data_IF_973960438362
#
_entry.id   IF_973960438362
#
_cell.length_a   1.000
_cell.length_b   1.000
_cell.length_c   1.000
_cell.angle_alpha   90.00
_cell.angle_beta   90.00
_cell.angle_gamma   90.00
#
_symmetry.space_group_name_H-M   'P 1'
#
loop_
_entity.id
_entity.type
_entity.pdbx_description
1 polymer ?
#
# COMPACT_ATOMS: atom_id res chain seq x y z
N UNK A 1 -11.82 11.67 5.57
CA UNK A 1 -12.61 10.51 4.99
C UNK A 1 -14.07 10.18 5.36
N UNK A 2 -14.18 9.65 6.71
CA UNK A 2 -15.04 9.21 7.58
C UNK A 2 -15.99 10.59 7.47
N UNK A 3 -15.58 11.61 7.05
CA UNK A 3 -16.58 12.64 7.41
C UNK A 3 -17.57 12.86 5.52
N UNK A 4 -17.11 12.38 5.29
CA UNK A 4 -17.97 12.25 3.68
C UNK A 4 -17.53 13.55 3.01
N UNK A 5 -16.33 14.07 3.14
CA UNK A 5 -15.86 15.88 2.73
C UNK A 5 -15.37 15.68 1.55
N UNK A 6 -15.17 14.54 1.26
CA UNK A 6 -14.33 14.26 0.21
C UNK A 6 -15.11 13.48 -1.29
N UNK A 7 -16.61 12.76 -0.90
CA UNK A 7 -17.20 12.10 -1.56
C UNK A 7 -16.88 10.84 -1.40
N UNK A 8 -17.84 10.38 -2.43
CA UNK A 8 -17.51 8.93 -2.76
C UNK A 8 -16.22 8.71 -3.61
N UNK A 9 -15.67 7.86 -3.29
CA UNK A 9 -14.19 7.31 -3.21
C UNK A 9 -13.69 7.01 -4.60
N UNK A 10 -13.10 7.24 -5.63
CA UNK A 10 -13.39 6.37 -7.34
C UNK A 10 -11.68 5.88 -7.85
N UNK A 11 -10.94 6.67 -6.69
CA UNK A 11 -9.51 6.68 -6.99
C UNK A 11 -8.14 6.78 -6.16
N UNK A 12 -7.39 5.94 -5.68
CA UNK A 12 -6.63 5.84 -4.53
C UNK A 12 -4.93 5.64 -5.35
N UNK A 13 -3.92 6.41 -5.05
CA UNK A 13 -2.42 6.04 -5.10
C UNK A 13 -1.67 5.96 -4.37
N UNK A 14 -1.08 4.85 -4.13
CA UNK A 14 0.34 5.02 -3.07
C UNK A 14 1.56 4.65 -3.22
N UNK A 15 2.74 5.41 -2.60
CA UNK A 15 4.26 4.97 -3.07
C UNK A 15 4.60 5.05 -1.85
N UNK A 16 5.37 4.08 -1.77
CA UNK A 16 6.52 3.45 -0.27
C UNK A 16 7.61 3.35 -1.21
N UNK A 17 8.55 4.36 -1.07
CA UNK A 17 10.12 4.24 -1.84
C UNK A 17 10.95 4.66 -0.26
N UNK A 18 11.73 3.52 0.01
CA UNK A 18 12.39 3.30 0.91
C UNK A 18 14.09 3.20 0.83
N UNK A 19 15.07 3.39 0.07
CA UNK A 19 15.92 3.34 -0.22
C UNK A 19 17.00 2.12 1.14
N UNK A 20 17.36 1.24 0.18
CA UNK A 20 18.26 0.68 0.68
C UNK A 20 19.76 0.26 0.45
N UNK A 21 20.67 0.04 0.84
CA UNK A 21 22.18 -0.33 0.54
C UNK A 21 22.36 -1.73 0.25
N UNK A 22 22.80 -2.46 -0.34
CA UNK A 22 23.07 -3.43 -0.64
C UNK A 22 23.46 -4.11 1.08
N UNK A 23 24.67 -3.45 1.06
CA UNK A 23 25.33 -3.68 2.42
C UNK A 23 24.49 -3.52 3.70
N UNK A 24 22.98 -3.36 3.10
CA UNK A 24 21.72 -3.40 4.80
C UNK A 24 21.74 -4.93 4.69
N UNK A 25 21.40 -5.29 3.46
CA UNK A 25 21.07 -7.08 3.11
C UNK A 25 22.41 -7.97 3.14
N UNK A 26 23.82 -7.70 2.94
CA UNK A 26 24.47 -7.94 3.62
C UNK A 26 24.81 -8.60 4.79
N UNK A 27 24.84 -7.38 5.70
CA UNK A 27 25.25 -7.92 7.18
C UNK A 27 24.16 -8.58 8.32
N UNK A 28 22.92 -8.96 7.84
CA UNK A 28 22.60 -9.65 8.34
C UNK A 28 21.99 -10.83 7.68
N UNK A 29 22.03 -12.18 7.70
CA UNK A 29 22.25 -13.23 7.04
C UNK A 29 20.45 -13.75 6.98
N UNK A 30 19.67 -12.95 7.66
CA UNK A 30 18.12 -13.54 7.54
C UNK A 30 17.98 -12.61 6.42
N UNK A 31 18.51 -11.26 6.32
CA UNK A 31 17.52 -10.21 5.25
C UNK A 31 17.91 -10.55 3.93
N UNK A 32 16.85 -9.93 3.44
CA UNK A 32 16.51 -10.72 1.60
C UNK A 32 16.39 -12.23 1.09
N UNK A 33 15.64 -12.72 2.27
CA UNK A 33 15.62 -14.22 2.29
C UNK A 33 13.97 -14.72 2.19
N UNK A 34 13.96 -15.48 1.38
CA UNK A 34 12.20 -16.37 1.95
C UNK A 34 12.25 -17.01 3.34
N UNK A 35 12.83 -17.64 3.53
CA UNK A 35 13.32 -18.56 4.29
C UNK A 35 12.79 -17.25 5.96
N UNK A 36 13.86 -16.53 6.06
CA UNK A 36 13.61 -15.96 7.13
C UNK A 36 12.92 -14.90 7.74
N UNK A 37 13.02 -13.79 6.04
CA UNK A 37 12.12 -12.61 6.24
C UNK A 37 10.89 -12.69 5.52
N UNK A 38 10.37 -13.68 4.83
CA UNK A 38 9.17 -14.30 4.59
C UNK A 38 9.25 -13.02 2.51
N UNK A 39 9.50 -12.35 2.60
CA UNK A 39 9.58 -10.93 1.37
C UNK A 39 10.49 -9.97 1.86
N UNK A 40 10.59 -9.04 0.67
CA UNK A 40 11.39 -8.07 0.36
C UNK A 40 10.35 -6.47 0.84
N UNK A 41 10.56 -5.93 0.08
CA UNK A 41 10.15 -4.53 0.45
C UNK A 41 8.72 -4.13 0.68
N UNK A 42 7.87 -5.34 0.27
CA UNK A 42 5.94 -5.27 0.36
C UNK A 42 6.11 -5.38 1.66
N UNK A 43 6.72 -6.43 2.71
CA UNK A 43 6.74 -6.91 4.26
C UNK A 43 7.16 -6.39 5.15
N UNK A 44 8.66 -5.74 4.56
CA UNK A 44 9.42 -5.26 5.45
C UNK A 44 9.30 -3.08 5.30
N UNK A 45 8.67 -2.48 4.06
CA UNK A 45 8.98 -1.13 4.37
C UNK A 45 7.43 -0.90 3.70
N UNK A 46 7.04 -1.67 2.86
CA UNK A 46 5.85 -1.21 1.93
C UNK A 46 4.47 -1.21 3.42
N UNK A 47 4.44 -2.09 4.20
CA UNK A 47 3.80 -2.61 5.16
C UNK A 47 3.21 -1.70 5.72
N UNK A 48 3.74 -0.52 5.83
CA UNK A 48 3.34 0.80 6.58
C UNK A 48 2.39 1.54 5.64
N UNK A 49 2.64 1.42 4.83
CA UNK A 49 1.85 2.44 4.20
C UNK A 49 1.27 1.82 3.39
N UNK A 50 0.86 0.40 3.26
CA UNK A 50 0.49 -0.75 2.80
C UNK A 50 -1.20 -0.67 3.93
N UNK A 51 -0.56 -0.63 4.92
CA UNK A 51 -1.81 -0.50 6.43
C UNK A 51 -2.35 0.89 6.59
N UNK A 52 -1.51 1.98 6.53
CA UNK A 52 -2.26 3.44 6.48
C UNK A 52 -3.26 3.71 5.34
N UNK A 53 -2.53 2.69 3.59
CA UNK A 53 -3.67 3.03 2.79
C UNK A 53 -4.67 2.18 3.20
N UNK A 54 -4.97 0.91 3.45
CA UNK A 54 -6.09 0.01 3.55
C UNK A 54 -6.89 0.70 4.86
N UNK A 55 -6.78 1.55 5.61
CA UNK A 55 -6.74 2.47 6.69
C UNK A 55 -7.90 3.34 6.06
N UNK A 56 -7.91 3.83 4.95
CA UNK A 56 -8.05 5.06 4.29
C UNK A 56 -9.18 4.44 3.29
N UNK A 57 -8.74 3.65 2.30
CA UNK A 57 -9.69 3.38 1.64
C UNK A 57 -10.50 1.85 1.57
N UNK A 58 -9.96 0.95 2.52
CA UNK A 58 -10.49 -0.32 3.11
C UNK A 58 -9.85 -1.67 1.83
N UNK A 59 -10.14 -2.30 1.98
CA UNK A 59 -10.06 -4.00 1.23
C UNK A 59 -10.27 -3.93 0.12
N UNK A 60 -9.83 -4.19 -0.93
CA UNK A 60 -9.72 -4.27 -2.47
C UNK A 60 -10.49 -6.07 -2.32
N UNK A 61 -11.13 -5.87 -3.55
CA UNK A 61 -11.68 -7.26 -3.71
C UNK A 61 -10.89 -8.19 -4.70
N UNK A 62 -9.41 -7.36 -5.44
CA UNK A 62 -8.97 -7.98 -6.20
C UNK A 62 -7.60 -7.32 -6.89
N UNK A 63 -6.50 -7.71 -7.05
CA UNK A 63 -5.68 -7.14 -7.17
C UNK A 63 -4.38 -7.80 -8.47
N UNK A 64 -4.00 -7.08 -9.20
CA UNK A 64 -3.03 -8.02 -10.27
C UNK A 64 -1.53 -7.09 -10.04
N UNK A 65 -0.73 -8.07 -9.62
CA UNK A 65 0.90 -7.20 -9.56
C UNK A 65 2.39 -7.85 -10.26
N UNK A 66 3.29 -7.00 -9.87
CA UNK A 66 4.35 -6.72 -10.29
C UNK A 66 5.08 -7.17 -9.17
N UNK A 67 6.03 -8.10 -9.35
CA UNK A 67 7.28 -8.29 -7.92
C UNK A 67 8.40 -8.72 -8.45
N UNK A 68 9.59 -8.10 -8.66
CA UNK A 68 11.13 -8.25 -9.00
C UNK A 68 11.98 -7.66 -7.99
N UNK A 69 13.00 -8.55 -8.44
CA UNK A 69 14.71 -8.31 -7.84
C UNK A 69 15.41 -7.25 -8.80
N UNK A 70 15.60 -5.57 -8.77
CA UNK A 70 16.13 -5.50 -9.67
C UNK A 70 17.26 -4.77 -9.85
N UNK A 71 17.64 -4.64 -8.31
CA UNK A 71 19.05 -4.07 -8.21
C UNK A 71 19.74 -4.77 -7.25
N UNK A 72 19.31 -5.07 -5.96
CA UNK A 72 19.81 -6.08 -4.89
C UNK A 72 20.52 -7.24 -5.30
N UNK A 73 20.97 -7.96 -4.72
CA UNK A 73 21.47 -9.42 -4.84
C UNK A 73 20.45 -9.73 -3.57
N UNK A 74 19.51 -9.82 -4.00
CA UNK A 74 18.59 -10.73 -2.86
C UNK A 74 17.79 -11.76 -3.32
N UNK A 75 17.05 -13.02 -2.69
CA UNK A 75 16.35 -13.75 -2.91
C UNK A 75 14.62 -13.46 -3.34
N UNK A 76 14.24 -12.35 -2.77
CA UNK A 76 12.89 -11.89 -2.46
C UNK A 76 12.50 -10.53 -3.56
N UNK A 77 11.58 -9.47 -3.45
CA UNK A 77 11.29 -8.31 -4.47
C UNK A 77 11.87 -7.20 -3.70
N UNK A 78 12.95 -6.35 -4.22
CA UNK A 78 13.37 -5.14 -4.03
C UNK A 78 12.27 -4.19 -4.65
N UNK A 79 11.31 -4.19 -5.32
CA UNK A 79 10.36 -3.50 -6.05
C UNK A 79 9.13 -4.11 -5.94
N UNK A 80 8.17 -3.55 -6.06
CA UNK A 80 6.46 -4.15 -6.42
C UNK A 80 5.41 -3.01 -6.81
N UNK A 81 4.99 -3.64 -7.51
CA UNK A 81 4.40 -2.43 -8.30
C UNK A 81 2.70 -3.41 -8.59
N UNK A 82 1.37 -2.84 -8.41
CA UNK A 82 -0.08 -3.39 -8.01
C UNK A 82 -1.03 -2.61 -8.41
N UNK A 83 -1.95 -3.27 -8.85
CA UNK A 83 -3.39 -2.60 -9.49
C UNK A 83 -4.84 -3.11 -8.55
N UNK A 84 -5.33 -2.50 -7.92
CA UNK A 84 -6.37 -2.78 -6.93
C UNK A 84 -7.73 -2.39 -7.57
N UNK A 85 -8.67 -3.27 -7.42
CA UNK A 85 -9.47 -2.87 -7.83
C UNK A 85 -10.66 -3.42 -6.39
N UNK A 86 -11.36 -2.44 -6.08
CA UNK A 86 -12.91 -2.41 -5.55
C UNK A 86 -14.00 -2.63 -5.77
N UNK A 87 -14.94 -3.10 -4.49
CA UNK A 87 -16.65 -3.75 -5.12
C UNK A 87 -17.37 -2.27 -5.55
N UNK A 88 -16.82 -1.61 -5.61
CA UNK A 88 -17.57 0.32 -5.98
C UNK A 88 -17.32 0.22 -7.17
N UNK A 89 -16.39 -0.10 -7.76
CA UNK A 89 -15.56 0.21 -9.13
C UNK A 89 -14.65 1.34 -9.30
N UNK A 90 -13.97 1.51 -8.21
CA UNK A 90 -13.21 2.21 -7.60
C UNK A 90 -11.28 1.63 -7.96
N UNK A 91 -10.16 2.45 -8.54
CA UNK A 91 -9.39 1.90 -8.59
C UNK A 91 -8.14 2.11 -7.69
N UNK A 92 -6.82 1.28 -7.49
CA UNK A 92 -5.96 2.15 -7.24
C UNK A 92 -4.94 1.56 -7.65
N UNK A 93 -3.63 2.24 -7.17
CA UNK A 93 -2.01 1.58 -7.36
C UNK A 93 -1.33 1.43 -6.18
N UNK A 94 -0.24 0.84 -6.01
CA UNK A 94 0.68 0.62 -4.87
C UNK A 94 1.75 0.32 -5.56
N UNK A 95 2.79 1.31 -5.13
CA UNK A 95 4.17 0.58 -5.48
C UNK A 95 4.72 0.82 -4.25
N UNK A 96 5.89 -0.15 -4.35
CA UNK A 96 6.83 -0.46 -2.46
C UNK A 96 8.09 -0.54 -3.44
N UNK A 97 9.43 -0.01 -3.13
CA UNK A 97 10.18 -0.37 -3.95
C UNK A 97 11.64 0.00 -2.17
N UNK A 98 13.12 -0.46 -2.42
CA UNK A 98 13.56 -0.06 -2.14
C UNK A 98 15.05 0.25 -2.73
N UNK A 99 14.93 0.54 -4.13
CA UNK A 99 16.23 1.08 -4.81
C UNK A 99 15.71 2.34 -5.42
N UNK A 100 14.80 3.30 -5.27
CA UNK A 100 14.43 4.56 -5.55
C UNK A 100 15.08 5.42 -4.62
N UNK A 101 15.76 6.37 -5.16
CA UNK A 101 16.18 7.56 -4.53
C UNK A 101 16.13 8.98 -5.21
N UNK A 102 15.49 9.69 -4.30
CA UNK A 102 15.80 10.15 -3.03
C UNK A 102 14.15 9.37 -2.45
N UNK A 103 14.27 9.04 -1.05
CA UNK A 103 12.93 8.14 -0.71
C UNK A 103 11.88 9.31 -0.86
N UNK A 104 10.70 7.91 -1.16
CA UNK A 104 9.60 8.76 -0.85
C UNK A 104 8.55 8.22 -0.12
N UNK A 105 7.29 9.02 0.42
CA UNK A 105 6.43 8.60 0.92
C UNK A 105 5.23 9.45 0.57
N UNK A 106 3.94 9.16 -0.68
CA UNK A 106 3.10 9.38 -0.73
C UNK A 106 1.62 8.52 -0.92
N UNK A 107 0.33 9.08 -0.39
CA UNK A 107 -0.89 8.52 -0.45
C UNK A 107 -1.42 9.64 -0.85
N UNK A 108 -2.29 9.36 -2.08
CA UNK A 108 -3.53 9.97 -2.79
C UNK A 108 -4.51 9.31 -2.79
N UNK A 109 -5.92 10.40 -2.40
CA UNK A 109 -7.75 9.59 -2.22
C UNK A 109 -8.10 10.77 -2.93
N UNK A 110 -8.81 10.57 -4.00
CA UNK A 110 -9.57 11.32 -5.11
C UNK A 110 -11.10 10.89 -4.55
N UNK A 111 -11.70 10.98 -3.80
CA UNK A 111 -13.55 11.50 -4.50
C UNK A 111 -14.21 12.54 -4.96
N UNK A 112 -15.00 12.28 -5.31
CA UNK A 112 -16.22 13.37 -6.12
C UNK A 112 -16.08 14.46 -5.79
N UNK A 113 -16.05 14.89 -4.51
CA UNK A 113 -15.91 16.04 -3.98
C UNK A 113 -14.65 16.75 -3.58
N UNK A 114 -13.43 15.67 -3.80
CA UNK A 114 -12.46 15.78 -3.07
C UNK A 114 -11.33 15.56 -3.16
N UNK A 115 -10.12 15.99 -2.49
CA UNK A 115 -8.88 14.89 -2.74
C UNK A 115 -8.47 14.99 -1.45
N UNK A 116 -7.38 13.82 -0.54
CA UNK A 116 -6.50 14.11 0.01
C UNK A 116 -5.07 13.46 -0.30
N UNK A 117 -4.41 14.16 -0.07
CA UNK A 117 -2.99 13.66 -0.77
C UNK A 117 -1.87 14.15 0.64
N UNK A 118 -1.42 12.80 0.85
CA UNK A 118 -0.08 13.05 1.84
C UNK A 118 1.01 13.07 1.07
N UNK A 119 1.78 13.97 1.35
CA UNK A 119 3.30 14.10 0.42
C UNK A 119 4.41 14.08 1.59
N UNK A 120 4.90 12.69 1.65
CA UNK A 120 5.52 12.87 3.31
C UNK A 120 5.08 13.34 4.45
N UNK A 121 5.24 14.36 4.99
CA UNK A 121 4.78 14.65 6.19
C UNK A 121 3.85 15.37 6.14
N UNK A 122 3.13 16.07 4.81
CA UNK A 122 2.49 16.76 4.39
C UNK A 122 1.03 16.15 3.58
N UNK A 123 0.18 16.78 4.66
CA UNK A 123 -1.07 16.28 4.16
C UNK A 123 -2.39 17.26 3.72
N UNK A 124 -2.18 17.26 2.16
CA UNK A 124 -3.27 18.62 1.82
C UNK A 124 -4.83 18.30 1.07
N UNK A 125 -5.61 18.77 1.84
CA UNK A 125 -7.04 18.34 1.76
C UNK A 125 -7.71 19.67 1.02
N UNK A 126 -7.93 18.91 -0.60
CA UNK A 126 -8.49 19.65 -1.45
C UNK A 126 -9.98 19.88 -1.62
N UNK A 127 -11.06 20.64 -1.60
CA UNK A 127 -12.43 20.83 -1.72
C UNK A 127 -12.62 21.47 -3.04
N UNK A 128 -13.47 20.57 -3.87
CA UNK A 128 -13.85 21.02 -4.78
C UNK A 128 -15.01 21.68 -4.69
N UNK A 129 -15.19 23.09 -5.57
CA UNK A 129 -16.79 23.77 -5.72
C UNK A 129 -17.46 22.79 -5.94
N UNK A 130 -17.20 22.17 -7.35
CA UNK A 130 -18.61 21.31 -7.95
C UNK A 130 -17.82 20.02 -7.50
N UNK A 131 -17.95 19.11 -7.30
CA UNK A 131 -18.34 17.76 -7.65
C UNK A 131 -18.19 17.27 -9.04
N UNK A 132 -17.02 16.28 -9.26
CA UNK A 132 -16.41 15.88 -10.26
C UNK A 132 -17.07 15.17 -11.46
N UNK A 133 -18.13 14.22 -10.72
CA UNK A 133 -18.92 13.96 -12.07
C UNK A 133 -19.84 14.79 -12.34
N UNK A 134 -20.55 15.80 -11.26
CA UNK A 134 -21.25 17.33 -11.94
C UNK A 134 -20.51 18.09 -12.75
N UNK A 135 -19.31 18.03 -12.51
CA UNK A 135 -18.97 19.07 -13.67
C UNK A 135 -18.24 18.68 -15.02
N UNK A 136 -18.28 16.99 -15.40
CA UNK A 136 -18.25 16.58 -16.25
C UNK A 136 -19.28 16.25 -17.05
N UNK A 137 -20.61 16.29 -16.16
CA UNK A 137 -21.55 16.13 -16.95
C UNK A 137 -22.14 17.76 -17.20
N UNK A 138 -21.85 19.04 -17.18
CA UNK A 138 -22.57 19.88 -16.99
C UNK A 138 -21.19 21.37 -17.74
N UNK A 139 -20.05 21.19 -17.35
CA UNK A 139 -19.56 21.96 -18.40
C UNK A 139 -19.15 21.69 -19.91
N UNK A 140 -19.22 22.77 -20.86
CA UNK A 140 -19.59 22.89 -22.20
C UNK A 140 -18.40 23.61 -22.87
N UNK A 141 -17.11 24.11 -21.90
CA UNK A 141 -16.30 25.29 -22.05
C UNK A 141 -14.97 24.75 -23.37
N UNK A 142 -15.65 23.67 -23.62
CA UNK A 142 -13.88 23.16 -24.68
C UNK A 142 -12.96 23.01 -24.16
N UNK A 143 -12.40 23.54 -22.54
CA UNK A 143 -11.43 23.89 -22.11
C UNK A 143 -10.72 22.84 -21.16
N UNK A 144 -9.36 22.82 -21.24
CA UNK A 144 -8.71 21.34 -20.59
C UNK A 144 -8.71 21.92 -18.86
N UNK A 145 -9.59 22.98 -18.39
CA UNK A 145 -9.69 23.07 -17.19
C UNK A 145 -10.88 21.66 -16.10
N UNK A 146 -9.94 21.14 -14.86
CA UNK A 146 -10.68 21.03 -13.68
C UNK A 146 -11.56 22.06 -12.89
N UNK A 147 -12.31 21.53 -12.45
CA UNK A 147 -13.33 21.92 -11.50
C UNK A 147 -12.21 22.97 -10.25
N UNK A 148 -12.98 24.13 -9.95
CA UNK A 148 -12.30 25.05 -9.26
C UNK A 148 -12.37 23.99 -7.75
N UNK A 149 -11.19 24.45 -7.09
CA UNK A 149 -10.88 24.06 -5.46
C UNK A 149 -10.52 24.83 -4.37
N UNK A 150 -10.65 24.77 -3.28
CA UNK A 150 -10.24 25.37 -2.38
C UNK A 150 -9.02 23.89 -1.59
N UNK A 151 -7.69 24.99 -1.09
CA UNK A 151 -7.03 23.22 -0.41
C UNK A 151 -6.56 24.14 0.81
N UNK A 152 -6.26 23.31 1.92
CA UNK A 152 -6.03 23.28 3.28
C UNK A 152 -4.55 22.25 3.56
N UNK A 153 -3.47 23.04 3.91
CA UNK A 153 -2.62 21.89 4.09
C UNK A 153 -1.66 21.75 5.72
N UNK A 154 -1.90 20.50 6.30
CA UNK A 154 -1.51 19.92 7.41
C UNK A 154 -0.25 19.91 7.07
N UNK A 155 1.15 20.50 8.34
CA UNK A 155 2.37 19.98 8.29
C UNK A 155 2.78 19.05 9.69
N UNK A 156 2.41 17.73 9.35
CA UNK A 156 2.82 17.05 10.96
C UNK A 156 4.29 16.90 11.21
N UNK A 157 5.11 17.36 10.63
CA UNK A 157 6.32 16.62 10.72
C UNK A 157 6.45 15.64 11.20
N UNK A 158 8.54 14.69 11.20
CA UNK A 158 8.55 13.52 11.38
C UNK A 158 7.99 13.45 12.86
N UNK A 159 7.09 12.54 13.36
CA UNK A 159 7.02 11.80 14.04
C UNK A 159 7.89 11.23 15.16
N UNK A 160 8.24 11.80 16.36
CA UNK A 160 8.90 11.13 17.47
C UNK A 160 8.43 9.93 17.91
N UNK A 161 9.25 8.68 18.35
CA UNK A 161 8.65 7.98 19.02
C UNK A 161 7.64 6.69 19.21
N UNK A 162 7.01 6.47 17.79
CA UNK A 162 5.92 5.81 17.13
C UNK A 162 5.50 4.84 18.57
N UNK A 163 6.61 4.15 18.60
CA UNK A 163 6.42 2.51 19.20
C UNK A 163 6.00 3.10 20.34
N UNK A 164 5.92 3.95 21.36
CA UNK A 164 5.37 4.17 22.79
C UNK A 164 4.35 4.27 22.45
N UNK A 165 3.54 5.38 21.81
CA UNK A 165 2.09 5.11 22.19
C UNK A 165 1.09 4.04 21.81
N UNK A 166 1.88 3.57 20.60
CA UNK A 166 0.96 2.00 20.51
C UNK A 166 1.42 0.74 21.50
N UNK A 167 2.26 0.85 22.29
CA UNK A 167 2.56 -0.09 23.41
C UNK A 167 2.09 0.38 24.71
N UNK A 168 1.50 1.50 24.57
CA UNK A 168 0.98 2.29 26.13
C UNK A 168 -0.86 2.14 26.06
N UNK A 169 -1.16 2.21 24.21
CA UNK A 169 -2.66 1.52 24.07
C UNK A 169 -2.85 0.04 24.42
N UNK A 170 -2.03 -0.50 23.80
CA UNK A 170 -1.96 -2.10 24.11
C UNK A 170 -2.08 -2.53 25.60
N UNK A 171 -0.77 -1.87 26.21
CA UNK A 171 -1.16 -2.11 28.13
C UNK A 171 -2.43 -1.58 28.73
N UNK A 172 -3.07 -0.44 28.05
CA UNK A 172 -4.15 -0.03 28.56
C UNK A 172 -5.24 -0.82 28.61
N UNK A 173 -5.37 -1.31 27.29
CA UNK A 173 -6.32 -1.93 26.56
C UNK A 173 -6.50 -3.44 27.52
N UNK A 174 -5.17 -4.08 28.13
CA UNK A 174 -4.92 -5.22 28.81
C UNK A 174 -6.12 -4.44 29.92
N UNK A 175 -5.61 -3.36 30.64
CA UNK A 175 -5.89 -3.36 32.11
C UNK A 175 -7.36 -2.46 32.47
N UNK A 176 -7.74 -2.17 31.45
CA UNK A 176 -8.79 -1.86 31.04
C UNK A 176 -10.25 -2.57 30.71
N UNK A 177 -9.83 -3.65 30.26
CA UNK A 177 -10.72 -4.60 29.31
C UNK A 177 -10.94 -4.64 28.04
N UNK A 178 -10.55 -3.90 27.36
CA UNK A 178 -10.91 -3.34 25.92
C UNK A 178 -10.21 -3.84 25.38
N UNK A 179 -10.37 -3.94 23.80
CA UNK A 179 -9.75 -4.05 22.68
C UNK A 179 -8.88 -2.73 22.33
N UNK A 180 -7.53 -3.32 21.79
CA UNK A 180 -6.79 -2.26 21.70
C UNK A 180 -6.92 -1.26 20.33
N UNK A 181 -6.45 -0.11 19.98
CA UNK A 181 -6.40 0.25 18.76
C UNK A 181 -6.60 -0.11 17.64
N UNK A 182 -5.64 -1.09 17.66
CA UNK A 182 -5.55 -2.03 16.54
C UNK A 182 -5.28 -2.96 17.29
N UNK A 183 -6.18 -4.26 16.42
CA UNK A 183 -6.51 -5.25 16.85
C UNK A 183 -5.47 -6.09 15.54
N UNK A 184 -5.39 -7.27 16.40
CA UNK A 184 -4.56 -8.51 15.39
C UNK A 184 -5.08 -8.78 14.13
N UNK A 185 -6.87 -8.89 13.86
CA UNK A 185 -7.81 -8.42 12.96
C UNK A 185 -7.33 -7.67 11.94
N UNK A 186 -7.26 -6.63 12.71
CA UNK A 186 -6.78 -4.85 11.48
C UNK A 186 -5.28 -5.30 11.33
N UNK A 187 -4.19 -5.61 11.97
CA UNK A 187 -3.12 -5.82 11.55
C UNK A 187 -2.81 -6.78 10.42
N UNK A 188 -3.72 -7.72 10.87
CA UNK A 188 -3.60 -9.06 9.42
C UNK A 188 -3.88 -8.72 7.73
N UNK A 189 -4.80 -7.43 7.80
CA UNK A 189 -5.56 -7.07 6.56
C UNK A 189 -4.30 -6.38 5.61
N UNK A 190 -3.33 -6.04 6.36
CA UNK A 190 -2.22 -4.98 5.63
C UNK A 190 -1.43 -6.70 4.63
N UNK A 191 -1.02 -7.61 5.76
CA UNK A 191 -0.73 -9.37 5.77
C UNK A 191 -1.65 -9.53 4.19
N UNK A 192 -2.73 -9.81 4.55
CA UNK A 192 -3.83 -10.15 3.52
C UNK A 192 -3.38 -9.78 2.01
N UNK A 193 -3.41 -8.81 2.25
CA UNK A 193 -3.08 -7.31 1.05
C UNK A 193 -1.72 -8.01 0.08
N UNK A 194 -0.55 -8.14 1.16
CA UNK A 194 0.75 -8.23 0.97
C UNK A 194 1.09 -9.77 0.07
N UNK A 195 0.01 -10.73 0.74
CA UNK A 195 -0.07 -12.15 0.07
C UNK A 195 -0.30 -12.31 -1.56
N UNK A 196 -1.87 -11.24 -0.99
CA UNK A 196 -2.26 -11.05 -2.77
C UNK A 196 -1.31 -10.63 -3.69
N UNK A 197 -0.50 -9.76 -3.67
CA UNK A 197 0.43 -8.43 -4.00
C UNK A 197 1.51 -9.95 -4.74
N UNK A 198 1.95 -10.61 -3.60
CA UNK A 198 3.54 -11.56 -4.14
C UNK A 198 2.53 -12.80 -4.69
N UNK A 199 1.38 -13.05 -4.16
CA UNK A 199 1.03 -13.93 -5.16
C UNK A 199 0.46 -13.70 -6.70
N UNK A 200 0.10 -12.61 -6.75
CA UNK A 200 0.00 -12.19 -8.62
C UNK A 200 1.13 -12.02 -9.22
N UNK A 201 1.96 -11.59 -8.49
CA UNK A 201 3.07 -10.98 -8.84
C UNK A 201 4.41 -12.53 -9.37
N UNK A 202 3.90 -13.54 -8.59
CA UNK A 202 4.51 -14.81 -9.26
C UNK A 202 4.13 -15.39 -9.99
N UNK A 203 2.70 -15.34 -10.08
CA UNK A 203 1.73 -16.26 -11.25
C UNK A 203 1.43 -15.78 -12.49
N UNK A 204 1.44 -14.28 -12.02
CA UNK A 204 1.19 -13.37 -13.38
C UNK A 204 -0.37 -13.36 -13.35
N UNK A 205 -1.37 -13.62 -12.57
CA UNK A 205 -2.86 -13.92 -12.64
C UNK A 205 -3.21 -12.84 -11.68
N UNK A 206 -4.77 -12.33 -12.12
CA UNK A 206 -5.25 -11.80 -10.94
C UNK A 206 -5.65 -12.27 -10.08
N UNK A 207 -5.62 -12.01 -8.45
CA UNK A 207 -5.83 -12.60 -7.43
C UNK A 207 -7.18 -12.15 -6.94
N UNK A 208 -8.10 -12.63 -6.60
CA UNK A 208 -9.18 -12.17 -5.51
C UNK A 208 -9.07 -12.28 -4.05
N UNK A 209 -9.64 -11.19 -3.23
CA UNK A 209 -9.62 -11.14 -2.03
C UNK A 209 -10.45 -11.91 -1.27
N UNK A 210 -10.63 -12.95 -0.18
CA UNK A 210 -9.44 -13.32 0.29
C UNK A 210 -8.58 -14.47 -0.13
N UNK A 211 -7.15 -14.10 -0.27
CA UNK A 211 -6.62 -14.92 -0.71
C UNK A 211 -7.04 -16.61 -0.24
N UNK A 212 -6.36 -17.45 -1.75
CA UNK A 212 -6.70 -18.93 -0.67
C UNK A 212 -5.37 -19.81 -0.41
N UNK A 213 -6.00 -19.80 0.53
CA UNK A 213 -4.22 -20.09 1.83
C UNK A 213 -3.71 -21.46 0.99
N UNK A 214 -4.24 -21.88 0.54
CA UNK A 214 -3.67 -23.15 -0.30
C UNK A 214 -2.60 -23.05 -1.25
N UNK A 215 -3.19 -22.22 -2.05
CA UNK A 215 -2.51 -21.36 -3.15
C UNK A 215 -1.21 -20.74 -2.62
N UNK A 216 -1.15 -19.90 -2.16
CA UNK A 216 -0.11 -19.20 -1.20
C UNK A 216 0.34 -20.05 -0.52
N UNK A 217 0.39 -21.11 0.34
CA UNK A 217 1.28 -21.79 0.94
C UNK A 217 1.92 -22.47 0.15
N UNK A 218 1.29 -23.23 -1.04
CA UNK A 218 2.21 -23.72 -1.72
C UNK A 218 3.48 -23.02 -2.31
N UNK A 219 2.76 -21.39 -2.89
CA UNK A 219 3.78 -20.55 -3.50
C UNK A 219 4.92 -20.35 -2.30
N UNK A 220 4.43 -19.94 -1.31
CA UNK A 220 5.82 -19.47 -0.23
C UNK A 220 6.68 -20.74 0.16
N UNK A 221 6.43 -22.06 -0.18
CA UNK A 221 6.91 -23.17 -0.31
C UNK A 221 8.16 -23.36 -1.10
N UNK A 222 7.48 -22.63 -2.41
CA UNK A 222 8.35 -22.83 -3.70
C UNK A 222 9.45 -21.91 -3.41
N UNK A 223 8.72 -20.60 -2.70
CA UNK A 223 9.86 -19.58 -2.86
C UNK A 223 10.99 -19.88 -2.39
N UNK A 224 10.62 -20.13 -0.92
CA UNK A 224 11.77 -20.87 0.50
C UNK A 224 12.51 -22.14 -0.49
N UNK A 225 11.95 -22.90 -1.02
CA UNK A 225 13.01 -23.51 -1.85
C UNK A 225 13.47 -23.52 -2.83
N UNK A 226 13.55 -22.49 -3.76
CA UNK A 226 13.89 -21.86 -5.39
C UNK A 226 14.90 -20.90 -4.77
N UNK A 227 14.55 -20.29 -3.36
CA UNK A 227 15.68 -18.97 -3.09
C UNK A 227 15.61 -17.76 -3.96
N UNK A 228 14.58 -17.67 -5.03
CA UNK A 228 14.03 -16.76 -6.12
C UNK A 228 13.16 -16.47 -6.47
N UNK A 229 12.57 -15.03 -7.12
CA UNK A 229 11.29 -14.91 -7.79
C UNK A 229 11.40 -15.70 -9.03
N UNK A 230 10.28 -16.34 -9.49
CA UNK A 230 10.00 -17.03 -10.91
C UNK A 230 10.42 -16.05 -12.31
N UNK A 231 10.66 -17.01 -13.07
CA UNK A 231 10.90 -16.45 -14.20
C UNK A 231 9.39 -16.24 -15.09
N UNK A 232 9.22 -14.85 -15.15
CA UNK A 232 7.75 -14.98 -15.71
C UNK A 232 7.67 -15.05 -16.92
N UNK A 233 8.86 -15.02 -17.96
CA UNK A 233 8.71 -15.05 -19.50
C UNK A 233 8.38 -16.65 -19.92
N UNK A 234 8.05 -17.60 -19.00
CA UNK A 234 7.16 -18.82 -19.37
C UNK A 234 5.42 -18.60 -19.44
N UNK A 235 5.00 -17.39 -19.01
CA UNK A 235 3.71 -17.21 -19.01
C UNK A 235 2.71 -16.51 -20.04
N UNK A 236 3.36 -16.92 -21.05
CA UNK A 236 2.16 -16.67 -22.57
C UNK A 236 1.56 -18.09 -23.40
#
# INVERSE_FOLDING_TARGET
>A
IRSGEIGEIYRGNMISAMFRSQDYYDRLDWRGTWKYEGGGTLINQGIHAIDMFLWLMGMPKSVTGIIRTLKHRIEVEDYASSILEYENGALASIQCDTVQAPNKQRIEIYGEKGALIMDDWKVTLHRMKTPVQEFLETDRTVKFVPPDSTSETFDFGPAKGTHAPAIDDFCRAIQEGRDPLITGEEGSRAQELVAAITLSGCTGKKVELPVDRSEYDELMESLQIAGRLPDICDVS
#
